data_IF_862815426686
#
_entry.id   IF_862815426686
#
_cell.length_a   1.000
_cell.length_b   1.000
_cell.length_c   1.000
_cell.angle_alpha   90.00
_cell.angle_beta   90.00
_cell.angle_gamma   90.00
#
_symmetry.space_group_name_H-M   'P 1'
#
loop_
_entity.id
_entity.type
_entity.pdbx_description
1 polymer ?
#
# COMPACT_ATOMS: atom_id res chain seq x y z
N UNK A 1 -14.67 0.57 4.17
CA UNK A 1 -15.13 0.57 2.63
C UNK A 1 -16.57 0.43 1.89
N UNK A 2 -17.26 -0.63 2.68
CA UNK A 2 -18.52 -0.68 2.23
C UNK A 2 -18.92 0.24 1.79
N UNK A 3 -19.74 2.02 2.92
CA UNK A 3 -19.96 2.74 2.33
C UNK A 3 -19.56 3.69 0.71
N UNK A 4 -18.41 3.77 0.67
CA UNK A 4 -17.61 4.08 -0.43
C UNK A 4 -18.47 3.06 -1.30
N UNK A 5 -18.24 1.94 -1.42
CA UNK A 5 -18.46 0.94 -2.64
C UNK A 5 -19.88 0.50 -2.64
N UNK A 6 -20.43 0.53 -1.86
CA UNK A 6 -22.24 -0.18 -1.95
C UNK A 6 -23.03 1.91 -2.32
N UNK A 7 -22.49 2.45 -1.46
CA UNK A 7 -23.37 3.93 -1.83
C UNK A 7 -23.03 5.01 -2.69
N UNK A 8 -21.58 5.02 -2.71
CA UNK A 8 -20.82 6.00 -3.76
C UNK A 8 -20.08 5.57 -5.04
N UNK A 9 -20.43 3.99 -5.03
CA UNK A 9 -20.35 3.25 -5.97
C UNK A 9 -18.63 3.38 -6.44
N UNK A 10 -17.93 3.74 -5.95
CA UNK A 10 -16.38 3.80 -6.52
C UNK A 10 -15.91 2.41 -7.45
N UNK A 11 -15.20 2.43 -8.33
CA UNK A 11 -14.52 1.42 -9.20
C UNK A 11 -13.60 1.19 -8.76
N UNK A 12 -12.48 2.21 -8.16
CA UNK A 12 -11.29 2.23 -8.41
C UNK A 12 -10.65 2.27 -6.85
N UNK A 13 -10.19 0.95 -6.07
CA UNK A 13 -9.44 1.03 -4.76
C UNK A 13 -7.87 1.40 -5.23
N UNK A 14 -7.24 2.61 -4.61
CA UNK A 14 -5.79 2.43 -4.54
C UNK A 14 -5.47 2.64 -3.04
N UNK A 15 -4.65 1.26 -2.80
CA UNK A 15 -4.19 1.32 -1.58
C UNK A 15 -2.51 1.70 -1.48
N UNK A 16 -2.09 2.84 -0.69
CA UNK A 16 -0.70 3.24 -1.11
C UNK A 16 -0.28 3.00 0.39
N UNK A 17 1.15 2.23 0.49
CA UNK A 17 1.86 2.11 1.75
C UNK A 17 3.50 3.12 1.30
N UNK A 18 3.99 3.34 2.11
CA UNK A 18 4.91 3.95 2.57
C UNK A 18 5.91 3.76 2.92
N UNK A 19 7.14 4.23 3.12
CA UNK A 19 8.57 3.78 3.54
C UNK A 19 8.98 4.50 4.66
N UNK A 20 9.53 4.09 5.68
CA UNK A 20 9.54 4.50 6.85
C UNK A 20 8.13 4.72 7.34
N UNK A 21 7.49 4.23 7.51
CA UNK A 21 5.93 4.05 8.16
C UNK A 21 6.03 3.65 9.26
N UNK A 22 5.43 4.86 10.82
CA UNK A 22 5.45 4.79 11.87
C UNK A 22 4.54 3.48 12.74
N UNK A 23 3.74 2.76 11.61
CA UNK A 23 2.39 1.94 12.00
C UNK A 23 3.52 0.39 11.77
N UNK A 24 4.87 0.32 11.46
CA UNK A 24 5.43 -0.83 11.42
C UNK A 24 7.05 -0.54 12.11
N UNK A 25 7.02 1.05 12.89
CA UNK A 25 7.87 1.15 13.65
C UNK A 25 9.09 1.94 12.93
N UNK A 26 8.73 2.44 11.79
CA UNK A 26 9.80 3.16 11.15
C UNK A 26 10.86 2.10 10.46
N UNK A 27 11.53 3.07 9.63
CA UNK A 27 13.00 2.25 9.29
C UNK A 27 13.57 1.84 10.14
N UNK A 28 13.63 2.12 11.19
CA UNK A 28 14.60 1.68 12.01
C UNK A 28 14.14 0.40 12.64
N UNK A 29 13.24 0.03 12.51
CA UNK A 29 12.60 -1.23 13.02
C UNK A 29 13.45 -2.35 11.71
N UNK A 30 13.84 -1.70 10.77
CA UNK A 30 14.50 -3.34 9.70
C UNK A 30 16.05 -3.21 9.89
N UNK A 31 16.49 -4.41 9.32
CA UNK A 31 18.11 -4.53 9.34
C UNK A 31 18.54 -3.43 7.70
N UNK A 32 17.55 -3.81 7.10
CA UNK A 32 17.88 -2.81 5.63
C UNK A 32 16.76 -2.68 4.55
N UNK A 33 17.11 -1.66 3.83
CA UNK A 33 16.10 -0.44 3.42
C UNK A 33 15.59 -1.76 2.33
N UNK A 34 16.00 -2.67 1.89
CA UNK A 34 15.59 -3.77 1.17
C UNK A 34 14.51 -4.91 1.59
N UNK A 35 15.11 -5.41 3.41
CA UNK A 35 14.28 -5.51 3.74
C UNK A 35 12.79 -4.56 4.06
N UNK A 36 12.96 -3.69 4.43
CA UNK A 36 11.54 -3.26 4.46
C UNK A 36 11.22 -2.33 3.08
N UNK A 37 11.42 -2.66 2.25
CA UNK A 37 11.01 -1.99 0.95
C UNK A 37 10.23 -3.92 0.66
N UNK A 38 10.81 -4.62 0.84
CA UNK A 38 9.81 -6.14 0.43
C UNK A 38 8.56 -6.39 1.57
N UNK A 39 9.26 -5.65 2.55
CA UNK A 39 8.18 -6.23 3.74
C UNK A 39 6.94 -5.11 3.57
N UNK A 40 6.83 -4.30 3.24
CA UNK A 40 5.97 -3.48 3.07
C UNK A 40 5.03 -3.67 1.41
N UNK A 41 5.88 -4.14 0.70
CA UNK A 41 5.81 -4.90 -0.62
C UNK A 41 4.20 -5.91 -0.69
N UNK A 42 5.22 -6.84 0.33
CA UNK A 42 4.17 -7.76 1.17
C UNK A 42 3.02 -7.66 1.50
N UNK A 43 3.03 -6.54 2.55
CA UNK A 43 1.52 -6.29 3.07
C UNK A 43 0.61 -5.99 1.79
N UNK A 44 1.15 -4.76 0.79
CA UNK A 44 0.57 -4.71 0.07
C UNK A 44 -0.48 -5.65 -0.89
N UNK A 45 0.87 -6.05 -1.11
CA UNK A 45 -0.05 -8.03 -1.98
C UNK A 45 -1.06 -8.76 -1.07
N UNK A 46 -1.14 -9.03 0.19
CA UNK A 46 -2.28 -9.39 1.14
C UNK A 46 -2.62 -8.70 1.11
N UNK A 47 -3.08 -7.25 1.28
CA UNK A 47 -4.10 -5.95 1.54
C UNK A 47 -4.87 -6.39 0.49
N UNK A 48 -4.01 -6.26 -0.98
CA UNK A 48 -5.05 -6.51 -2.38
C UNK A 48 -5.31 -7.70 -2.48
N UNK A 49 -4.94 -9.01 -1.64
CA UNK A 49 -5.44 -10.28 -1.76
C UNK A 49 -6.87 -10.00 -1.20
N UNK A 50 -6.81 -9.56 0.42
CA UNK A 50 -8.04 -9.63 1.17
C UNK A 50 -8.88 -8.36 0.93
N UNK A 51 -8.91 -7.14 0.16
CA UNK A 51 -9.79 -6.50 -0.69
C UNK A 51 -10.08 -6.81 -1.92
N UNK A 52 -9.82 -7.87 -2.45
CA UNK A 52 -10.28 -8.47 -3.82
C UNK A 52 -11.17 -9.69 -3.40
N UNK A 53 -10.74 -10.20 -2.62
CA UNK A 53 -11.78 -11.58 -1.64
C UNK A 53 -13.14 -10.99 -1.36
N UNK A 54 -12.81 -9.82 -0.75
CA UNK A 54 -14.16 -8.61 -0.21
C UNK A 54 -15.32 -8.07 -1.63
N UNK A 55 -14.23 -7.13 -2.28
CA UNK A 55 -15.22 -6.80 -3.35
C UNK A 55 -14.59 -7.20 -5.03
N UNK A 56 -15.04 -8.40 -4.85
CA UNK A 56 -14.85 -8.08 -6.68
C UNK A 56 -14.89 -7.92 -7.84
N UNK A 57 -15.63 -6.80 -8.23
CA UNK A 57 -16.07 -6.30 -8.82
C UNK A 57 -15.19 -4.82 -9.04
N UNK A 58 -14.10 -4.76 -8.06
CA UNK A 58 -13.45 -3.29 -7.59
C UNK A 58 -12.39 -3.33 -8.55
N UNK A 59 -11.77 -2.28 -9.12
CA UNK A 59 -10.19 -2.42 -9.61
C UNK A 59 -9.74 -1.93 -8.42
N UNK A 60 -8.36 -2.82 -8.01
CA UNK A 60 -7.49 -2.55 -6.72
C UNK A 60 -6.38 -2.46 -7.19
N UNK A 61 -5.09 -1.49 -7.18
CA UNK A 61 -4.35 -0.77 -7.24
C UNK A 61 -3.65 -1.10 -5.84
N UNK A 62 -2.09 -0.98 -6.07
CA UNK A 62 -1.42 -1.44 -5.07
C UNK A 62 0.29 -0.61 -5.57
N UNK A 63 0.44 0.62 -4.62
CA UNK A 63 1.17 1.48 -4.76
C UNK A 63 2.28 1.58 -3.89
N UNK A 64 3.46 1.63 -3.75
CA UNK A 64 4.99 1.94 -2.61
C UNK A 64 5.48 2.81 -2.61
N UNK A 65 5.19 3.76 -1.90
CA UNK A 65 5.83 5.04 -2.03
C UNK A 65 6.99 5.50 -1.13
N UNK A 66 8.47 5.77 -1.43
CA UNK A 66 9.38 6.12 -1.09
C UNK A 66 9.47 7.62 -1.06
N UNK A 67 9.79 8.22 -0.24
CA UNK A 67 9.27 9.78 -0.12
C UNK A 67 10.79 10.66 -0.21
N UNK A 68 12.08 9.82 -0.03
CA UNK A 68 13.64 10.13 -0.18
C UNK A 68 13.47 11.50 1.17
N UNK A 69 14.93 12.16 0.84
CA UNK A 69 15.28 13.04 1.49
C UNK A 69 14.96 14.54 1.34
N UNK A 70 14.53 14.61 -0.26
CA UNK A 70 14.48 16.22 -0.62
C UNK A 70 13.03 16.13 -1.38
N UNK A 71 11.76 15.35 -0.96
CA UNK A 71 10.43 15.30 -1.81
C UNK A 71 10.60 14.77 -2.98
N UNK A 72 12.01 13.94 -3.43
CA UNK A 72 11.78 12.99 -4.30
C UNK A 72 11.40 11.58 -3.95
N UNK A 73 10.12 11.35 -4.67
CA UNK A 73 9.00 10.54 -4.16
C UNK A 73 9.64 9.35 -5.37
N UNK A 74 9.48 8.19 -4.96
CA UNK A 74 10.09 7.18 -5.77
C UNK A 74 8.06 5.94 -5.61
N UNK A 75 7.77 5.89 -6.58
CA UNK A 75 6.48 5.35 -6.61
C UNK A 75 6.79 3.42 -7.40
N UNK A 76 6.78 2.89 -6.94
CA UNK A 76 6.77 1.49 -7.41
C UNK A 76 5.39 1.09 -7.79
N UNK A 77 4.92 0.80 -8.92
CA UNK A 77 3.64 -0.13 -9.28
C UNK A 77 4.13 -1.62 -9.18
N UNK A 78 3.10 -2.43 -8.32
CA UNK A 78 3.28 -3.78 -8.18
C UNK A 78 2.31 -4.34 -8.77
#
# INVERSE_FOLDING_TARGET
MDIACVLHKVEKIIIVNHKDCGAYGGSDNFTSSDEEDSHHQNELRKARHIIAGKYPDKEIFIRYADFGEQGATRVTVL
#
